data_IF_859159466416
#
_entry.id   IF_859159466416
#
_cell.length_a   1.000
_cell.length_b   1.000
_cell.length_c   1.000
_cell.angle_alpha   90.00
_cell.angle_beta   90.00
_cell.angle_gamma   90.00
#
_symmetry.space_group_name_H-M   'P 1'
#
loop_
_entity.id
_entity.type
_entity.pdbx_description
1 polymer ?
#
# COMPACT_ATOMS: atom_id res chain seq x y z
N UNK A 1 -41.98 -15.71 -16.45
CA UNK A 1 -41.10 -14.38 -17.61
C UNK A 1 -41.56 -13.00 -16.65
N UNK A 2 -40.77 -12.68 -16.22
CA UNK A 2 -41.22 -11.14 -15.82
C UNK A 2 -39.68 -10.22 -15.37
N UNK A 3 -40.04 -9.10 -16.28
CA UNK A 3 -38.96 -8.26 -16.48
C UNK A 3 -38.19 -7.73 -15.17
N UNK A 4 -36.96 -7.77 -14.71
CA UNK A 4 -36.12 -7.58 -13.76
C UNK A 4 -35.54 -6.33 -14.27
N UNK A 5 -36.68 -5.20 -13.82
CA UNK A 5 -36.75 -3.76 -13.32
C UNK A 5 -35.63 -3.25 -12.51
N UNK A 6 -34.70 -4.13 -12.38
CA UNK A 6 -33.05 -3.83 -11.29
C UNK A 6 -33.09 -2.21 -11.39
N UNK A 7 -33.74 -1.36 -10.55
CA UNK A 7 -33.53 -0.32 -10.78
C UNK A 7 -31.79 -0.21 -9.55
N UNK A 8 -31.92 -0.35 -8.66
CA UNK A 8 -30.33 -0.70 -8.10
C UNK A 8 -29.15 -0.78 -9.10
N UNK A 9 -29.28 -1.73 -10.44
CA UNK A 9 -28.40 -1.77 -11.65
C UNK A 9 -28.41 -0.57 -12.14
N UNK A 10 -29.26 0.17 -12.31
CA UNK A 10 -29.13 1.04 -12.63
C UNK A 10 -28.86 2.45 -12.31
N UNK A 11 -29.37 2.84 -11.07
CA UNK A 11 -29.13 4.04 -10.17
C UNK A 11 -27.69 3.57 -9.54
N UNK A 12 -27.36 2.30 -9.50
CA UNK A 12 -25.73 1.96 -8.60
C UNK A 12 -26.22 1.86 -7.11
N UNK A 13 -27.83 2.21 -6.76
CA UNK A 13 -28.04 2.41 -5.12
C UNK A 13 -28.47 1.46 -4.49
N UNK A 14 -28.46 1.04 -3.98
CA UNK A 14 -29.13 0.23 -2.60
C UNK A 14 -30.54 0.26 -2.61
N UNK A 15 -31.68 -0.51 -1.96
CA UNK A 15 -33.10 -0.36 -1.99
C UNK A 15 -33.49 0.87 -1.15
N UNK A 16 -32.76 1.09 0.52
CA UNK A 16 -32.51 1.52 1.00
C UNK A 16 -32.42 2.96 0.93
N UNK A 17 -31.20 3.41 0.23
CA UNK A 17 -30.88 4.86 -0.16
C UNK A 17 -32.13 5.17 -1.33
N UNK A 18 -32.36 4.55 -2.27
CA UNK A 18 -33.48 4.47 -3.07
C UNK A 18 -34.72 5.01 -2.26
N UNK A 19 -35.03 4.12 -1.31
CA UNK A 19 -36.59 4.71 -0.10
C UNK A 19 -36.06 6.01 0.23
N UNK A 20 -35.50 6.20 0.88
CA UNK A 20 -34.87 7.52 1.51
C UNK A 20 -35.02 8.64 0.50
N UNK A 21 -34.32 8.44 -0.95
CA UNK A 21 -34.41 9.89 -1.91
C UNK A 21 -35.90 9.74 -2.68
N UNK A 22 -36.67 8.66 -2.77
CA UNK A 22 -37.69 8.73 -3.53
C UNK A 22 -39.22 9.11 -2.23
N UNK A 23 -38.50 8.98 -1.38
CA UNK A 23 -39.66 9.09 0.09
C UNK A 23 -40.69 8.11 0.32
N UNK A 24 -39.90 6.78 -0.62
CA UNK A 24 -41.04 5.82 -0.26
C UNK A 24 -40.58 4.80 0.94
N UNK A 25 -40.89 3.48 1.24
CA UNK A 25 -40.70 2.82 2.00
C UNK A 25 -39.91 1.71 0.80
N UNK A 26 -38.66 1.02 1.78
CA UNK A 26 -37.65 -0.18 1.24
C UNK A 26 -38.99 -1.23 1.00
N UNK A 27 -40.02 -1.40 1.45
CA UNK A 27 -40.68 -2.71 0.91
C UNK A 27 -41.25 -2.17 0.00
N UNK A 28 -41.61 -0.58 -0.86
CA UNK A 28 -42.31 -0.20 -2.10
C UNK A 28 -41.31 -0.48 -3.39
N UNK A 29 -40.29 -0.40 -2.42
CA UNK A 29 -39.42 -0.51 -3.94
C UNK A 29 -38.79 -1.97 -4.43
N UNK A 30 -38.99 -2.95 -3.30
CA UNK A 30 -38.83 -4.23 -3.89
C UNK A 30 -40.19 -5.03 -4.17
N UNK A 31 -41.77 -3.84 -3.57
CA UNK A 31 -42.87 -4.78 -4.81
C UNK A 31 -42.50 -4.31 -5.80
N UNK A 32 -41.74 -3.02 -6.36
CA UNK A 32 -41.63 -2.50 -7.57
C UNK A 32 -40.41 -2.94 -8.48
N UNK A 33 -39.39 -3.42 -7.67
CA UNK A 33 -38.06 -4.44 -8.50
C UNK A 33 -38.73 -5.75 -8.83
N UNK A 34 -39.78 -6.51 -7.79
CA UNK A 34 -40.37 -7.57 -8.42
C UNK A 34 -41.86 -7.65 -9.31
N UNK A 35 -41.96 -6.21 -9.87
CA UNK A 35 -43.05 -5.95 -10.66
C UNK A 35 -44.39 -6.89 -10.06
N UNK A 36 -44.62 -6.43 -8.76
CA UNK A 36 -45.67 -6.79 -8.08
C UNK A 36 -46.71 -5.85 -7.61
N UNK A 37 -45.94 -4.20 -7.73
CA UNK A 37 -46.51 -3.26 -7.38
C UNK A 37 -45.81 -1.99 -7.90
N UNK A 38 -46.38 -1.26 -8.80
CA UNK A 38 -46.34 0.40 -9.34
C UNK A 38 -45.68 1.41 -7.91
N UNK A 39 -44.76 2.28 -8.04
CA UNK A 39 -44.38 2.94 -7.08
C UNK A 39 -45.70 4.15 -7.35
N UNK A 40 -45.38 4.96 -6.05
CA UNK A 40 -46.67 6.17 -6.12
C UNK A 40 -46.18 7.16 -7.77
N UNK A 41 -46.95 7.93 -8.42
CA UNK A 41 -46.77 8.61 -9.14
C UNK A 41 -45.57 9.49 -9.67
N UNK A 42 -45.68 10.27 -7.76
CA UNK A 42 -44.43 11.34 -7.72
C UNK A 42 -43.14 10.76 -7.66
N UNK A 43 -42.87 9.23 -7.27
CA UNK A 43 -41.67 8.72 -6.42
C UNK A 43 -40.72 7.84 -8.29
N UNK A 44 -42.26 7.40 -8.79
CA UNK A 44 -41.96 7.50 -10.52
C UNK A 44 -41.35 8.65 -11.39
N UNK A 45 -41.52 9.70 -11.18
CA UNK A 45 -41.56 11.16 -11.74
C UNK A 45 -39.58 11.34 -11.35
N UNK A 46 -39.71 11.49 -9.73
CA UNK A 46 -38.09 11.48 -9.42
C UNK A 46 -37.39 10.09 -9.83
N UNK A 47 -38.00 9.24 -10.01
CA UNK A 47 -37.17 8.41 -10.51
C UNK A 47 -36.53 8.39 -11.83
N UNK A 48 -37.76 8.61 -12.67
CA UNK A 48 -37.31 9.33 -14.21
C UNK A 48 -36.56 10.34 -14.38
N UNK A 49 -36.45 11.36 -13.41
CA UNK A 49 -35.49 12.42 -13.60
C UNK A 49 -33.89 12.16 -13.15
N UNK A 50 -33.95 11.22 -12.18
CA UNK A 50 -32.95 10.54 -11.89
C UNK A 50 -32.20 9.78 -12.88
N UNK A 51 -32.86 9.24 -13.79
CA UNK A 51 -32.15 8.25 -14.71
C UNK A 51 -31.95 9.27 -15.82
N UNK A 52 -32.39 10.05 -16.20
CA UNK A 52 -32.52 11.28 -17.09
C UNK A 52 -30.95 11.62 -17.25
N UNK A 53 -31.32 12.63 -15.68
CA UNK A 53 -29.98 13.36 -15.42
C UNK A 53 -28.17 11.92 -15.15
N UNK A 54 -28.08 10.64 -15.20
CA UNK A 54 -27.39 10.24 -15.21
C UNK A 54 -27.06 9.88 -16.63
N UNK A 55 -28.14 9.37 -17.26
CA UNK A 55 -27.72 9.18 -18.59
C UNK A 55 -26.78 10.58 -19.39
N UNK A 56 -27.46 11.49 -19.22
CA UNK A 56 -27.32 13.27 -19.62
C UNK A 56 -25.72 13.15 -19.57
N UNK A 57 -25.45 12.67 -18.33
CA UNK A 57 -23.87 12.93 -18.02
C UNK A 57 -22.95 12.51 -18.40
N UNK A 58 -23.36 11.15 -19.29
CA UNK A 58 -22.63 10.85 -20.44
C UNK A 58 -22.28 10.71 -21.39
N UNK A 59 -22.91 11.96 -21.83
CA UNK A 59 -22.61 12.76 -23.26
C UNK A 59 -21.95 13.74 -23.16
N UNK A 60 -21.85 14.54 -22.12
CA UNK A 60 -21.00 16.26 -21.61
C UNK A 60 -19.60 15.44 -21.66
N UNK A 61 -18.59 15.05 -21.83
CA UNK A 61 -17.29 14.90 -21.75
C UNK A 61 -16.90 16.64 -21.67
N UNK A 62 -17.20 17.43 -21.03
CA UNK A 62 -16.47 18.79 -20.67
C UNK A 62 -15.80 18.93 -19.30
N UNK A 63 -14.93 18.58 -19.50
CA UNK A 63 -13.28 18.61 -19.04
C UNK A 63 -13.45 19.02 -17.24
N UNK A 64 -13.69 18.46 -16.48
CA UNK A 64 -13.40 18.39 -14.76
C UNK A 64 -12.12 18.80 -14.86
N UNK A 65 -11.74 19.72 -14.47
CA UNK A 65 -10.33 20.59 -14.16
C UNK A 65 -9.60 19.02 -12.87
N UNK A 66 -8.52 19.11 -13.63
CA UNK A 66 -8.00 17.95 -12.88
C UNK A 66 -7.54 18.63 -11.17
N UNK A 67 -8.43 17.58 -10.76
CA UNK A 67 -8.59 17.71 -8.81
C UNK A 67 -7.61 16.36 -8.44
N UNK A 68 -6.81 16.96 -8.03
CA UNK A 68 -5.60 15.23 -8.10
C UNK A 68 -6.66 14.21 -7.53
N UNK A 69 -7.00 12.59 -8.72
CA UNK A 69 -7.70 11.58 -8.10
C UNK A 69 -7.33 11.38 -6.62
N UNK A 70 -8.17 10.85 -6.08
CA UNK A 70 -7.22 10.20 -4.47
C UNK A 70 -6.71 9.26 -4.78
N UNK A 71 -7.33 8.15 -5.85
CA UNK A 71 -5.61 7.48 -6.34
C UNK A 71 -4.77 8.23 -6.14
N UNK A 72 -4.04 9.31 -6.84
CA UNK A 72 -2.77 9.90 -7.25
C UNK A 72 -2.38 10.56 -5.66
N UNK A 73 -3.35 11.12 -4.49
CA UNK A 73 -3.08 11.39 -3.54
C UNK A 73 -2.30 10.31 -2.45
N UNK A 74 -2.93 8.88 -3.03
CA UNK A 74 -3.39 8.07 -2.04
C UNK A 74 -1.76 7.33 -2.82
N UNK A 75 -1.81 7.60 -4.10
CA UNK A 75 -0.45 6.84 -4.56
C UNK A 75 1.28 7.29 -4.39
N UNK A 76 1.07 9.23 -3.93
CA UNK A 76 2.02 10.01 -3.30
C UNK A 76 2.10 9.67 -2.41
N UNK A 77 1.21 9.40 -1.28
CA UNK A 77 1.34 8.85 0.20
C UNK A 77 2.18 7.37 0.83
N UNK A 78 1.91 6.51 -0.22
CA UNK A 78 2.38 5.04 -0.70
C UNK A 78 3.77 5.57 -0.97
N UNK A 79 4.41 6.15 -1.65
CA UNK A 79 5.87 6.67 -1.99
C UNK A 79 6.23 7.35 -0.63
N UNK A 80 6.34 8.44 -0.27
CA UNK A 80 6.90 8.77 1.01
C UNK A 80 6.80 7.61 2.06
N UNK A 81 5.83 6.72 2.77
CA UNK A 81 5.98 5.78 3.24
C UNK A 81 7.41 4.86 3.18
N UNK A 82 6.92 4.29 1.70
CA UNK A 82 7.93 3.59 1.01
C UNK A 82 9.58 4.20 1.14
N UNK A 83 10.00 5.40 0.71
CA UNK A 83 11.05 6.48 1.04
C UNK A 83 11.24 6.52 2.24
N UNK A 84 10.62 6.62 3.45
CA UNK A 84 10.90 6.73 4.94
C UNK A 84 11.53 5.09 5.33
N UNK A 85 10.88 4.39 4.73
CA UNK A 85 11.14 2.63 4.85
C UNK A 85 12.79 2.07 4.67
N UNK A 86 12.85 2.58 3.49
CA UNK A 86 14.02 2.79 2.67
C UNK A 86 15.67 3.21 3.56
N UNK A 87 14.94 4.92 4.23
CA UNK A 87 15.99 5.46 5.45
C UNK A 87 16.04 4.47 6.70
N UNK A 88 15.28 3.62 6.92
CA UNK A 88 15.34 3.22 8.41
C UNK A 88 16.19 1.91 7.77
N UNK A 89 15.88 1.17 6.97
CA UNK A 89 16.44 0.36 6.53
C UNK A 89 17.95 0.25 6.04
N UNK A 90 18.07 1.93 5.46
CA UNK A 90 19.92 1.91 5.30
C UNK A 90 20.76 2.01 6.49
N UNK A 91 20.06 3.07 7.35
CA UNK A 91 20.40 3.26 8.74
C UNK A 91 20.64 2.23 9.62
N UNK A 92 19.93 0.67 9.38
CA UNK A 92 19.78 -0.50 10.02
C UNK A 92 21.29 -0.91 9.21
N UNK A 93 21.25 -0.99 7.90
CA UNK A 93 22.66 -1.41 7.59
C UNK A 93 24.23 -0.66 8.14
N UNK A 94 23.79 0.67 7.80
CA UNK A 94 25.40 1.37 7.97
C UNK A 94 25.53 1.19 9.79
N UNK A 95 24.46 0.95 10.21
CA UNK A 95 24.65 0.88 11.53
C UNK A 95 25.72 -0.55 12.48
N UNK A 96 24.70 -1.48 11.42
CA UNK A 96 24.97 -3.16 11.55
C UNK A 96 26.58 -3.21 10.77
N UNK A 97 26.67 -2.63 9.82
CA UNK A 97 28.73 -2.32 9.02
C UNK A 97 29.19 -2.14 10.16
N UNK A 98 29.05 -0.63 10.71
CA UNK A 98 29.87 0.34 11.66
C UNK A 98 30.05 -0.81 13.08
N UNK A 99 29.17 -1.38 13.46
CA UNK A 99 29.46 -2.44 14.35
C UNK A 99 30.10 -3.64 14.45
N UNK A 100 30.04 -4.26 13.36
CA UNK A 100 30.80 -5.47 12.55
C UNK A 100 32.17 -4.71 12.45
N UNK A 101 32.65 -3.70 11.97
CA UNK A 101 34.03 -2.66 11.96
C UNK A 101 34.76 -2.88 12.97
N UNK A 102 33.87 -2.70 14.23
CA UNK A 102 34.30 -2.20 15.69
C UNK A 102 34.96 -3.48 16.38
N UNK A 103 34.07 -4.78 15.65
CA UNK A 103 34.58 -6.37 16.27
C UNK A 103 35.44 -6.66 15.54
N UNK A 104 35.52 -6.14 14.16
CA UNK A 104 36.88 -7.40 13.14
C UNK A 104 38.19 -6.22 13.97
N UNK A 105 37.89 -4.97 14.61
CA UNK A 105 39.63 -4.22 15.02
C UNK A 105 39.50 -4.70 16.06
N UNK A 106 38.67 -5.46 16.87
CA UNK A 106 38.90 -5.75 18.47
C UNK A 106 39.12 -6.86 18.31
N UNK A 107 39.02 -8.07 17.56
CA UNK A 107 39.61 -8.98 17.28
C UNK A 107 41.02 -9.13 16.19
N UNK A 108 41.32 -7.67 16.29
CA UNK A 108 42.65 -7.99 15.27
C UNK A 108 43.47 -7.62 16.18
N UNK A 109 43.18 -6.38 16.89
CA UNK A 109 43.98 -5.96 18.62
C UNK A 109 44.19 -7.48 19.19
N UNK A 110 42.99 -8.02 19.25
CA UNK A 110 43.12 -9.23 20.31
C UNK A 110 44.18 -10.30 19.89
N UNK A 111 44.09 -10.31 18.86
CA UNK A 111 45.29 -12.00 17.93
C UNK A 111 46.53 -10.68 18.18
N UNK A 112 47.27 -10.27 18.03
CA UNK A 112 47.85 -9.03 17.71
C UNK A 112 48.63 -9.31 19.17
N UNK A 113 47.48 -8.84 19.92
CA UNK A 113 47.95 -9.11 21.73
C UNK A 113 48.64 -10.09 22.15
N UNK A 114 47.90 -11.08 21.55
CA UNK A 114 48.35 -12.47 21.98
C UNK A 114 48.86 -13.01 21.31
N UNK A 115 49.37 -12.69 20.40
CA UNK A 115 51.10 -12.93 19.61
C UNK A 115 52.30 -12.40 20.06
N UNK A 116 52.07 -11.43 20.22
CA UNK A 116 53.25 -10.06 20.87
C UNK A 116 53.36 -10.30 22.53
N UNK A 117 52.81 -10.62 23.59
CA UNK A 117 52.91 -10.67 24.55
C UNK A 117 52.90 -12.01 25.85
N UNK A 118 54.24 -12.19 26.01
CA UNK A 118 54.20 -13.35 26.90
C UNK A 118 53.88 -12.94 28.19
N UNK A 119 53.87 -11.80 28.68
CA UNK A 119 53.99 -11.09 29.89
C UNK A 119 52.17 -10.32 29.80
N UNK A 120 51.68 -9.90 29.32
CA UNK A 120 50.40 -9.77 30.02
C UNK A 120 49.86 -10.29 31.34
N UNK A 121 49.00 -9.69 32.46
CA UNK A 121 48.55 -10.36 33.53
C UNK A 121 47.18 -10.62 33.32
N UNK A 122 47.41 -12.20 33.74
CA UNK A 122 46.11 -13.66 33.17
C UNK A 122 44.42 -12.83 33.11
N UNK A 123 44.42 -11.30 34.32
CA UNK A 123 43.32 -10.14 34.13
C UNK A 123 43.22 -9.96 32.97
N UNK A 124 44.03 -9.21 32.40
CA UNK A 124 43.83 -8.24 30.76
C UNK A 124 43.17 -9.04 29.53
N UNK A 125 44.46 -10.41 29.79
CA UNK A 125 44.08 -11.04 29.18
C UNK A 125 42.45 -12.38 28.68
N UNK A 126 41.71 -12.22 30.35
CA UNK A 126 40.60 -12.63 30.68
C UNK A 126 39.76 -12.10 30.05
N UNK A 127 39.78 -10.13 30.62
CA UNK A 127 38.53 -9.18 29.95
C UNK A 127 38.64 -9.24 27.93
N UNK A 128 39.99 -9.46 27.84
CA UNK A 128 39.69 -9.28 26.07
C UNK A 128 39.02 -10.67 24.87
N UNK A 129 39.58 -11.61 26.17
CA UNK A 129 38.42 -13.08 25.95
C UNK A 129 37.22 -13.28 25.94
N UNK A 130 37.05 -12.72 27.27
CA UNK A 130 35.50 -11.92 27.33
C UNK A 130 34.83 -11.19 26.64
N UNK A 131 35.24 -9.91 25.80
CA UNK A 131 34.44 -9.08 24.84
C UNK A 131 34.98 -9.63 23.61
N UNK A 132 35.92 -10.77 23.24
CA UNK A 132 35.87 -10.99 21.64
C UNK A 132 34.80 -12.35 21.91
N UNK A 133 34.62 -13.24 23.12
CA UNK A 133 33.76 -13.97 23.05
C UNK A 133 31.92 -13.41 22.74
N UNK A 134 31.66 -12.97 23.95
CA UNK A 134 30.77 -12.03 23.95
C UNK A 134 30.40 -11.57 22.61
N UNK A 135 31.12 -11.16 21.14
CA UNK A 135 30.69 -10.50 20.61
C UNK A 135 30.46 -11.75 19.29
N UNK A 136 31.51 -12.81 19.45
CA UNK A 136 31.01 -13.71 18.57
C UNK A 136 29.93 -14.92 18.63
N UNK A 137 29.61 -14.69 20.24
CA UNK A 137 27.89 -15.63 19.82
C UNK A 137 27.12 -14.77 19.67
N UNK A 138 26.96 -13.78 18.92
CA UNK A 138 25.38 -13.32 18.09
C UNK A 138 25.02 -14.06 16.87
N UNK A 139 24.44 -15.37 17.37
CA UNK A 139 24.07 -15.82 15.87
C UNK A 139 24.02 -15.10 14.61
N UNK A 140 24.83 -15.54 13.19
CA UNK A 140 23.61 -15.41 12.32
C UNK A 140 24.39 -13.79 12.09
N UNK A 141 24.67 -13.11 12.12
CA UNK A 141 25.41 -11.21 11.68
C UNK A 141 25.37 -11.07 10.28
N UNK A 142 25.56 -12.28 9.57
CA UNK A 142 25.84 -12.26 7.86
C UNK A 142 24.15 -12.59 7.41
N UNK A 143 23.67 -13.51 7.95
CA UNK A 143 21.95 -13.90 7.65
C UNK A 143 21.22 -11.96 7.77
N UNK A 144 20.93 -11.77 9.25
CA UNK A 144 20.73 -10.73 9.69
C UNK A 144 21.30 -9.30 8.64
N UNK A 145 22.17 -9.26 7.61
CA UNK A 145 23.06 -8.54 7.31
C UNK A 145 21.78 -8.68 5.44
N UNK A 146 22.11 -10.08 5.36
CA UNK A 146 21.42 -10.09 3.97
C UNK A 146 19.89 -10.19 4.02
N UNK A 147 19.23 -10.03 4.99
CA UNK A 147 17.56 -10.28 5.33
C UNK A 147 17.91 -8.45 5.39
N UNK A 148 18.13 -7.85 5.80
CA UNK A 148 18.21 -6.36 5.70
C UNK A 148 18.68 -5.93 4.25
N UNK A 149 19.53 -5.92 3.42
CA UNK A 149 19.94 -6.11 2.16
C UNK A 149 18.76 -6.17 0.84
N UNK A 150 18.19 -7.89 1.46
CA UNK A 150 16.70 -7.79 0.75
C UNK A 150 16.24 -7.57 0.73
N UNK A 151 15.54 -7.07 2.06
CA UNK A 151 14.48 -5.72 2.16
C UNK A 151 14.29 -4.66 1.50
N UNK A 152 15.87 -4.02 1.44
CA UNK A 152 15.80 -2.59 0.74
C UNK A 152 15.45 -2.62 -0.80
N UNK A 153 16.60 -3.81 -1.17
CA UNK A 153 15.85 -4.21 -2.64
C UNK A 153 14.07 -4.02 -2.55
N UNK A 154 13.60 -5.28 -1.94
CA UNK A 154 12.05 -5.26 -1.93
C UNK A 154 11.39 -3.97 -2.04
N UNK A 155 11.75 -2.76 -0.86
CA UNK A 155 11.44 -1.64 -1.12
C UNK A 155 11.66 -0.61 -2.25
N UNK A 156 12.46 -1.09 -2.99
CA UNK A 156 13.15 -0.36 -3.96
C UNK A 156 12.34 -1.09 -4.85
N UNK A 157 12.36 -1.58 -5.40
CA UNK A 157 10.95 -2.33 -6.53
C UNK A 157 9.80 -2.15 -6.11
N UNK A 158 9.45 -2.24 -4.67
CA UNK A 158 7.86 -1.46 -4.46
C UNK A 158 7.61 0.20 -5.12
N UNK A 159 8.55 0.88 -4.91
CA UNK A 159 8.49 1.92 -5.38
C UNK A 159 8.61 2.51 -6.83
N UNK A 160 9.35 1.21 -7.84
CA UNK A 160 9.51 1.25 -8.80
C UNK A 160 8.14 0.80 -9.33
N UNK A 161 7.45 -0.01 -9.23
CA UNK A 161 5.77 -0.66 -9.34
C UNK A 161 4.89 0.93 -8.75
N UNK A 162 4.99 1.49 -7.86
CA UNK A 162 4.36 2.21 -7.59
C UNK A 162 4.34 3.68 -8.62
N UNK A 163 5.81 3.90 -8.84
CA UNK A 163 6.19 5.15 -9.92
C UNK A 163 5.43 4.67 -11.66
N UNK A 164 5.31 3.10 -11.76
CA UNK A 164 4.47 3.18 -12.72
C UNK A 164 3.31 2.57 -12.74
N UNK A 165 2.31 2.78 -11.88
CA UNK A 165 1.25 2.78 -11.85
C UNK A 165 0.94 4.23 -12.16
N UNK A 166 1.47 5.46 -11.09
CA UNK A 166 1.73 6.54 -11.40
C UNK A 166 1.33 7.22 -12.86
N UNK A 167 2.20 6.27 -13.79
CA UNK A 167 2.65 7.02 -15.04
C UNK A 167 1.68 6.12 -15.83
N UNK A 168 1.28 5.29 -15.70
CA UNK A 168 -0.20 4.72 -15.83
C UNK A 168 -1.70 5.50 -15.98
N UNK A 169 -2.00 5.65 -14.56
CA UNK A 169 -2.77 6.95 -14.30
C UNK A 169 -2.44 8.69 -15.01
N UNK A 170 -1.17 8.65 -15.18
CA UNK A 170 -1.12 9.89 -15.55
C UNK A 170 -1.11 9.93 -16.91
N UNK A 171 -0.86 8.81 -18.02
CA UNK A 171 -1.35 8.66 -19.20
C UNK A 171 -2.86 8.46 -19.73
N UNK A 172 -3.09 9.72 -20.73
CA UNK A 172 -4.91 9.39 -20.95
C UNK A 172 -4.46 8.51 -21.81
N UNK A 173 -6.04 7.46 -21.75
CA UNK A 173 -6.12 6.72 -22.38
C UNK A 173 -5.07 5.25 -22.92
N UNK A 174 -5.51 4.24 -22.18
CA UNK A 174 -5.15 2.88 -22.86
C UNK A 174 -6.93 2.44 -23.26
N UNK A 175 -7.18 3.19 -24.66
CA UNK A 175 -8.44 2.46 -25.37
C UNK A 175 -8.91 1.53 -25.30
N UNK A 176 -10.16 1.22 -25.43
CA UNK A 176 -10.95 0.18 -26.06
C UNK A 176 -9.94 -1.39 -26.32
N UNK A 177 -10.08 -1.67 -25.41
CA UNK A 177 -9.86 -3.78 -25.75
C UNK A 177 -11.53 -3.67 -25.90
N UNK A 178 -12.12 -4.25 -26.71
CA UNK A 178 -12.62 -5.90 -27.51
C UNK A 178 -14.14 -5.47 -26.55
N UNK A 179 -15.43 -5.61 -27.10
CA UNK A 179 -15.36 -6.98 -27.77
C UNK A 179 -16.41 -6.28 -29.28
N UNK A 180 -16.36 -6.62 -30.09
CA UNK A 180 -16.99 -7.27 -31.15
C UNK A 180 -18.06 -8.10 -31.19
#
# INVERSE_FOLDING_TARGET
MKNKNNIRALTGMSQENLALLLQVSRSQIAMFESGKRNLPIQAMEKLALLLTLSQKESTTTETKKATPTQEQEFLQNCIIKNKHQQLLVARKITNFIKKQERIAVLEKMSRLIMQEEKNLKNYDLSLLKYSTTKNQTQPNCNTLLIALQLKKKVLEYEEQLIKEQLKETNSPLTKDKKTK
#
